data_IF_461245949982
#
_entry.id   IF_461245949982
#
_cell.length_a   1.000
_cell.length_b   1.000
_cell.length_c   1.000
_cell.angle_alpha   90.00
_cell.angle_beta   90.00
_cell.angle_gamma   90.00
#
_symmetry.space_group_name_H-M   'P 1'
#
loop_
_entity.id
_entity.type
_entity.pdbx_description
1 polymer ?
#
# COMPACT_ATOMS: atom_id res chain seq x y z
N UNK A 1 15.49 13.30 -3.89
CA UNK A 1 14.34 13.50 -2.58
C UNK A 1 13.15 12.69 -2.26
N UNK A 2 13.04 12.16 -0.93
CA UNK A 2 11.93 11.51 -1.07
C UNK A 2 10.82 12.30 -0.69
N UNK A 3 9.63 12.12 -1.49
CA UNK A 3 9.03 12.64 -0.91
C UNK A 3 8.35 12.15 0.66
N UNK A 4 8.01 13.42 1.51
CA UNK A 4 7.58 12.52 2.81
C UNK A 4 6.32 11.58 2.44
N UNK A 5 6.05 10.99 3.00
CA UNK A 5 4.83 9.78 3.19
C UNK A 5 3.79 10.42 3.56
N UNK A 6 2.74 10.61 3.36
CA UNK A 6 1.28 12.07 3.47
C UNK A 6 0.27 10.54 4.04
N UNK A 7 0.42 9.19 4.18
CA UNK A 7 -0.05 8.24 4.93
C UNK A 7 1.04 7.31 5.92
N UNK A 8 -0.05 7.03 6.54
CA UNK A 8 0.44 5.96 8.05
C UNK A 8 0.01 4.73 7.70
N UNK A 9 1.04 3.53 8.05
CA UNK A 9 0.70 1.98 8.05
C UNK A 9 -0.22 2.01 9.70
N UNK A 10 -1.20 1.65 9.88
CA UNK A 10 -1.42 1.38 11.33
C UNK A 10 -2.04 0.53 11.90
N UNK A 11 -1.68 -0.98 10.72
CA UNK A 11 -1.82 -2.33 11.64
C UNK A 11 -0.67 -3.00 10.53
N UNK A 12 -0.35 -3.86 11.14
CA UNK A 12 0.15 -5.16 10.03
C UNK A 12 0.06 -6.25 10.48
N UNK A 13 -0.57 -7.03 10.04
CA UNK A 13 -1.41 -8.54 10.16
C UNK A 13 0.19 -9.91 9.64
N UNK A 14 0.59 -10.71 10.20
CA UNK A 14 1.48 -11.13 10.33
C UNK A 14 0.81 -12.82 9.23
N UNK A 15 -0.69 -12.80 9.37
CA UNK A 15 -1.32 -14.13 8.55
C UNK A 15 -2.25 -13.19 7.51
N UNK A 16 -1.92 -12.11 6.77
CA UNK A 16 -2.09 -11.37 5.91
C UNK A 16 -1.43 -11.39 4.79
N UNK A 17 -2.01 -11.61 3.56
CA UNK A 17 -1.47 -11.41 2.33
C UNK A 17 -1.29 -10.81 1.57
N UNK A 18 0.29 -10.76 1.40
CA UNK A 18 0.82 -8.89 -0.06
C UNK A 18 -0.34 -7.72 1.00
N UNK A 19 -1.41 -7.09 0.54
CA UNK A 19 -1.68 -6.21 0.78
C UNK A 19 -2.65 -6.02 1.98
N UNK A 20 -3.31 -7.20 2.55
CA UNK A 20 -4.53 -7.60 3.52
C UNK A 20 -2.97 -7.47 4.71
N UNK A 21 -1.67 -7.61 4.61
CA UNK A 21 -1.08 -7.36 5.81
C UNK A 21 -0.41 -5.70 6.73
N UNK A 22 -0.84 -4.73 5.55
CA UNK A 22 -1.01 -3.70 5.76
C UNK A 22 -2.57 -2.77 5.69
N UNK A 23 -3.50 -3.20 5.25
CA UNK A 23 -4.97 -2.73 4.92
C UNK A 23 -5.90 -4.02 5.12
N UNK A 24 -7.29 -3.33 5.42
CA UNK A 24 -8.51 -4.78 5.45
C UNK A 24 -8.61 -5.30 4.70
N UNK A 25 -9.25 -6.32 4.84
CA UNK A 25 -9.40 -7.16 3.67
C UNK A 25 -10.05 -6.47 1.95
N UNK A 26 -11.17 -5.68 2.95
CA UNK A 26 -12.02 -5.36 2.12
C UNK A 26 -11.28 -3.83 0.82
N UNK A 27 -10.53 -2.87 1.80
CA UNK A 27 -9.90 -1.97 1.71
C UNK A 27 -8.83 -2.54 0.48
N UNK A 28 -8.06 -3.53 0.64
CA UNK A 28 -7.25 -4.26 -0.17
C UNK A 28 -7.64 -4.49 -1.55
N UNK A 29 -8.86 -5.08 -1.85
CA UNK A 29 -9.36 -5.58 -2.41
C UNK A 29 -9.66 -3.95 -3.65
N UNK A 30 -10.54 -3.08 -2.34
CA UNK A 30 -11.38 -2.05 -3.31
C UNK A 30 -10.11 -0.96 -3.98
N UNK A 31 -8.93 -0.61 -3.27
CA UNK A 31 -7.58 -0.34 -3.99
C UNK A 31 -7.14 -1.02 -5.12
N UNK A 32 -6.86 -1.94 -5.13
CA UNK A 32 -6.45 -3.26 -6.41
C UNK A 32 -7.43 -2.83 -7.46
N UNK A 33 -8.60 -3.11 -7.09
CA UNK A 33 -9.60 -3.05 -8.55
C UNK A 33 -9.01 -1.41 -8.81
N UNK A 34 -8.96 -0.73 -8.19
CA UNK A 34 -8.92 0.94 -8.62
C UNK A 34 -7.09 1.29 -9.11
N UNK A 35 -6.38 0.73 -8.69
CA UNK A 35 -5.10 0.83 -9.57
C UNK A 35 -5.06 0.07 -10.65
N UNK A 36 -5.86 -1.44 -10.85
CA UNK A 36 -5.86 -2.17 -11.96
C UNK A 36 -6.93 -1.29 -13.33
N UNK A 37 -8.06 -0.25 -12.42
CA UNK A 37 -8.89 0.76 -13.73
C UNK A 37 -8.13 1.05 -14.77
N UNK A 38 -8.68 1.05 -15.78
CA UNK A 38 -7.93 2.26 -17.08
C UNK A 38 -8.41 3.11 -17.03
N UNK A 39 -9.52 3.30 -16.47
CA UNK A 39 -10.05 4.64 -16.66
C UNK A 39 -10.31 5.30 -14.96
N UNK A 40 -9.82 6.56 -15.48
CA UNK A 40 -9.59 7.49 -13.83
C UNK A 40 -9.80 8.72 -14.23
N UNK A 41 -10.62 9.45 -13.44
CA UNK A 41 -11.46 9.16 -12.07
C UNK A 41 -12.31 7.97 -12.03
N UNK A 42 -12.62 7.39 -10.99
CA UNK A 42 -13.66 6.22 -10.94
C UNK A 42 -14.88 6.51 -9.85
N UNK A 43 -15.87 6.34 -10.00
CA UNK A 43 -16.84 6.51 -8.97
C UNK A 43 -17.12 5.42 -7.94
N UNK A 44 -17.92 5.46 -6.90
CA UNK A 44 -18.39 4.92 -6.05
C UNK A 44 -19.11 3.30 -7.03
N UNK A 45 -20.04 4.21 -7.70
CA UNK A 45 -21.03 2.84 -8.30
C UNK A 45 -19.76 1.90 -9.54
N UNK A 46 -18.97 2.52 -10.13
CA UNK A 46 -18.58 1.58 -11.18
C UNK A 46 -17.56 0.56 -10.17
N UNK A 47 -16.93 1.05 -9.06
CA UNK A 47 -16.08 -0.18 -8.36
C UNK A 47 -16.85 -1.21 -7.47
N UNK A 48 -18.75 -0.50 -7.54
CA UNK A 48 -19.57 -1.33 -6.55
C UNK A 48 -20.06 -2.49 -7.51
N UNK A 49 -19.76 -2.05 -9.16
CA UNK A 49 -20.53 -2.69 -10.20
C UNK A 49 -18.94 -3.96 -10.55
N UNK A 50 -18.47 -3.51 -10.29
CA UNK A 50 -17.05 -4.49 -10.66
C UNK A 50 -17.47 -5.60 -9.42
N UNK A 51 -16.99 -4.82 -7.81
CA UNK A 51 -16.96 -5.73 -6.71
C UNK A 51 -18.25 -6.94 -6.77
N UNK A 52 -19.44 -6.80 -7.20
CA UNK A 52 -20.52 -7.19 -6.82
C UNK A 52 -20.63 -8.47 -7.82
N UNK A 53 -19.86 -8.71 -8.63
CA UNK A 53 -20.15 -9.67 -9.56
C UNK A 53 -18.85 -11.15 -9.02
N UNK A 54 -17.66 -10.35 -7.73
CA UNK A 54 -16.91 -11.21 -7.34
C UNK A 54 -17.36 -11.38 -6.40
N UNK A 55 -17.86 -10.70 -5.12
CA UNK A 55 -18.49 -10.81 -3.77
C UNK A 55 -19.79 -10.80 -3.55
N UNK A 56 -20.44 -10.95 -2.42
CA UNK A 56 -21.32 -10.55 -2.34
C UNK A 56 -21.32 -9.10 -0.84
N UNK A 57 -21.68 -8.05 -1.79
CA UNK A 57 -20.99 -6.70 -0.97
C UNK A 57 -22.42 -5.63 -1.08
N UNK A 58 -22.36 -4.74 -0.05
CA UNK A 58 -23.58 -3.28 0.13
C UNK A 58 -22.53 -2.40 -1.01
N UNK A 59 -23.37 -1.39 -1.58
CA UNK A 59 -23.13 -0.17 -2.44
C UNK A 59 -22.52 0.82 -1.01
N UNK A 60 -23.36 0.51 -0.11
CA UNK A 60 -22.99 1.42 1.26
C UNK A 60 -21.55 1.39 2.02
N UNK A 61 -21.25 -0.03 1.74
CA UNK A 61 -20.01 -0.64 2.10
C UNK A 61 -18.70 -0.33 1.40
N UNK A 62 -19.17 -0.49 -0.24
CA UNK A 62 -18.15 0.44 -1.05
C UNK A 62 -17.78 1.64 -0.68
N UNK A 63 -18.43 2.09 -0.71
CA UNK A 63 -18.67 3.28 -0.27
C UNK A 63 -18.13 4.43 1.39
N UNK A 64 -18.07 3.71 2.10
CA UNK A 64 -17.34 3.99 3.64
C UNK A 64 -16.07 3.28 3.01
N UNK A 65 -15.59 2.15 2.16
CA UNK A 65 -14.38 1.69 2.56
C UNK A 65 -13.75 2.98 1.63
N UNK A 66 -13.89 3.26 -0.04
CA UNK A 66 -13.22 4.20 -0.59
C UNK A 66 -13.03 5.50 0.28
N UNK A 67 -14.46 6.00 1.04
CA UNK A 67 -14.25 7.03 1.75
C UNK A 67 -12.59 6.87 3.22
N UNK A 68 -12.57 5.63 3.75
CA UNK A 68 -11.72 5.40 4.37
C UNK A 68 -10.24 5.44 3.72
N UNK A 69 -10.21 4.72 2.45
CA UNK A 69 -9.07 4.76 1.64
C UNK A 69 -8.70 6.29 1.68
N UNK A 70 -9.66 6.95 1.28
CA UNK A 70 -9.20 8.90 1.09
C UNK A 70 -8.55 8.99 2.47
N UNK A 71 -9.23 9.05 3.41
CA UNK A 71 -8.74 9.36 4.81
C UNK A 71 -7.49 8.98 5.43
N UNK A 72 -6.92 7.59 4.96
CA UNK A 72 -5.85 7.44 4.98
C UNK A 72 -4.85 7.60 4.22
N UNK A 73 -5.04 8.42 3.23
CA UNK A 73 -4.61 9.39 2.21
C UNK A 73 -3.90 8.59 0.87
N UNK A 74 -4.60 6.90 0.80
CA UNK A 74 -3.91 6.24 -0.73
C UNK A 74 -4.65 6.93 -1.96
N UNK A 75 -6.32 7.83 -1.53
CA UNK A 75 -7.11 7.96 -2.66
C UNK A 75 -6.89 9.68 -2.76
N UNK A 76 -7.62 10.34 -3.90
CA UNK A 76 -7.56 11.87 -3.52
C UNK A 76 -9.24 11.68 -4.50
N UNK A 77 -9.88 12.50 -4.14
CA UNK A 77 -10.58 12.50 -4.50
C UNK A 77 -11.45 14.44 -4.83
N UNK A 78 -12.61 14.07 -5.87
CA UNK A 78 -13.29 15.46 -6.30
C UNK A 78 -14.81 15.45 -6.61
N UNK A 79 -15.37 16.73 -6.03
CA UNK A 79 -16.93 16.49 -6.46
C UNK A 79 -17.33 17.07 -7.36
N UNK A 80 -17.97 16.10 -8.37
CA UNK A 80 -18.82 16.34 -9.75
C UNK A 80 -19.96 16.23 -9.62
N UNK A 81 -21.05 17.26 -10.38
CA UNK A 81 -22.35 17.57 -10.56
C UNK A 81 -22.74 16.18 -11.77
N UNK A 82 -23.84 15.45 -11.24
CA UNK A 82 -24.64 14.52 -12.70
C UNK A 82 -26.01 15.04 -12.18
N UNK A 83 -26.99 14.06 -12.59
CA UNK A 83 -28.03 14.02 -12.89
C UNK A 83 -29.07 13.93 -11.80
N UNK A 84 -28.20 12.96 -11.12
CA UNK A 84 -28.70 12.31 -9.31
C UNK A 84 -27.92 13.61 -8.33
N UNK A 85 -27.38 14.54 -8.58
CA UNK A 85 -26.61 15.72 -7.55
C UNK A 85 -25.56 15.49 -7.69
N UNK A 86 -24.91 16.10 -6.47
CA UNK A 86 -23.55 15.64 -6.27
C UNK A 86 -22.97 14.16 -5.96
N UNK A 87 -21.88 14.65 -6.61
CA UNK A 87 -20.99 12.48 -6.17
C UNK A 87 -19.64 12.93 -6.14
N UNK A 88 -18.58 11.99 -5.67
CA UNK A 88 -17.46 12.13 -5.49
C UNK A 88 -16.76 11.01 -6.84
N UNK A 89 -15.95 11.57 -7.12
CA UNK A 89 -14.91 10.82 -8.64
C UNK A 89 -13.13 10.73 -7.59
N UNK A 90 -12.64 9.59 -7.30
CA UNK A 90 -11.64 9.41 -6.82
C UNK A 90 -10.45 8.42 -7.93
N UNK A 91 -9.37 8.86 -7.62
CA UNK A 91 -8.24 8.74 -7.97
C UNK A 91 -7.00 7.88 -7.28
N UNK A 92 -6.09 7.46 -7.99
CA UNK A 92 -4.61 6.72 -6.45
C UNK A 92 -4.28 8.08 -6.00
N UNK A 93 -4.06 8.15 -5.02
CA UNK A 93 -3.18 9.45 -4.49
C UNK A 93 -1.79 8.82 -4.81
N UNK A 94 -1.60 7.53 -4.57
CA UNK A 94 -0.56 6.13 -4.42
C UNK A 94 -0.34 5.61 -5.02
N UNK A 95 0.30 5.08 -6.41
CA UNK A 95 0.69 3.85 -7.02
C UNK A 95 0.94 2.40 -6.26
N UNK A 96 0.74 1.48 -6.78
CA UNK A 96 0.77 0.55 -6.30
C UNK A 96 1.47 0.11 -5.55
N UNK A 97 2.91 0.01 -6.84
CA UNK A 97 4.31 0.06 -6.06
C UNK A 97 5.00 0.50 -4.87
N UNK A 98 4.56 2.54 -5.21
CA UNK A 98 4.73 2.99 -4.57
C UNK A 98 4.61 2.93 -2.77
N UNK A 99 3.35 2.59 -2.91
CA UNK A 99 2.24 1.95 -1.58
C UNK A 99 3.04 0.30 -0.96
N UNK A 100 3.01 0.22 -1.27
CA UNK A 100 3.64 -1.59 -1.27
C UNK A 100 5.42 -1.00 -0.49
N UNK A 101 6.17 -0.48 -1.13
CA UNK A 101 7.42 -0.20 -0.81
C UNK A 101 7.49 0.81 0.40
N UNK A 102 6.85 1.49 0.36
CA UNK A 102 6.25 2.77 1.48
C UNK A 102 6.25 2.08 2.56
N UNK A 103 5.16 1.08 2.40
CA UNK A 103 4.36 0.30 3.64
C UNK A 103 5.51 -0.60 4.13
N UNK A 104 6.58 -1.72 3.70
CA UNK A 104 7.29 -2.23 4.11
C UNK A 104 8.43 -1.57 4.78
N UNK A 105 8.99 0.03 4.32
CA UNK A 105 9.61 1.18 4.97
C UNK A 105 9.36 0.99 6.21
N UNK A 106 8.10 1.67 6.50
CA UNK A 106 7.68 1.81 7.71
C UNK A 106 7.83 0.80 8.93
N UNK A 107 7.16 -0.05 8.31
CA UNK A 107 7.23 -1.25 9.17
C UNK A 107 8.95 -1.37 9.41
N UNK A 108 9.70 -1.96 8.61
CA UNK A 108 11.59 -1.89 8.93
C UNK A 108 11.61 -0.55 9.99
N UNK A 109 11.62 0.62 9.75
CA UNK A 109 11.88 1.56 10.21
C UNK A 109 11.19 1.22 11.74
N UNK A 110 9.98 0.53 12.04
CA UNK A 110 9.11 0.95 13.28
C UNK A 110 10.02 -0.42 13.90
N UNK A 111 10.15 -1.68 13.60
CA UNK A 111 11.20 -2.68 13.96
C UNK A 111 12.39 -2.36 14.33
N UNK A 112 13.24 -1.36 13.86
CA UNK A 112 14.92 -0.67 14.10
C UNK A 112 14.37 0.12 15.35
N UNK A 113 13.26 0.96 15.25
CA UNK A 113 13.32 1.69 16.57
C UNK A 113 13.47 1.20 17.39
N UNK A 114 12.70 0.26 18.03
CA UNK A 114 11.50 -1.05 18.69
C UNK A 114 12.90 -2.06 19.24
N UNK A 115 13.35 -2.47 18.44
CA UNK A 115 14.40 -3.54 18.65
C UNK A 115 15.75 -3.49 18.37
N UNK A 116 15.83 -2.56 17.43
CA UNK A 116 17.51 -2.02 16.95
C UNK A 116 18.38 -3.36 16.12
N UNK A 117 19.44 -3.78 16.80
CA UNK A 117 20.45 -4.98 16.38
C UNK A 117 19.59 -6.11 16.26
N UNK A 118 18.53 -6.53 16.75
CA UNK A 118 18.12 -7.64 16.36
C UNK A 118 17.34 -7.66 15.34
N UNK A 119 16.52 -6.62 14.82
CA UNK A 119 16.22 -7.21 13.42
C UNK A 119 17.08 -7.35 12.71
N UNK A 120 18.16 -6.39 12.10
CA UNK A 120 19.45 -6.71 11.28
C UNK A 120 19.73 -8.03 11.25
N UNK A 121 19.64 -8.95 12.78
CA UNK A 121 20.40 -9.96 12.91
C UNK A 121 19.38 -10.65 12.20
N UNK A 122 18.25 -10.96 12.56
CA UNK A 122 16.80 -11.51 12.49
C UNK A 122 16.60 -11.67 10.27
N UNK A 123 17.02 -10.03 10.19
CA UNK A 123 16.55 -9.88 8.51
C UNK A 123 18.01 -11.11 7.60
N UNK A 124 18.72 -10.86 8.04
CA UNK A 124 19.92 -11.77 7.31
C UNK A 124 19.77 -12.88 7.72
N UNK A 125 19.79 -13.31 8.84
CA UNK A 125 19.52 -14.84 8.47
C UNK A 125 17.86 -15.70 7.86
N UNK A 126 17.04 -14.59 7.56
CA UNK A 126 15.76 -15.17 7.24
C UNK A 126 15.83 -14.91 5.41
N UNK A 127 16.66 -13.92 5.12
CA UNK A 127 16.89 -13.23 3.84
C UNK A 127 17.53 -14.06 2.81
N UNK A 128 18.61 -14.40 3.66
CA UNK A 128 19.97 -15.27 3.39
C UNK A 128 20.15 -16.83 3.58
N UNK A 129 19.21 -17.58 2.32
CA UNK A 129 19.13 -18.88 2.41
C UNK A 129 19.93 -19.66 1.41
N UNK A 130 20.48 -18.80 0.43
CA UNK A 130 21.56 -19.73 -0.58
C UNK A 130 22.90 -18.52 -0.10
N UNK A 131 23.75 -19.11 -0.85
CA UNK A 131 25.29 -18.52 -0.93
C UNK A 131 25.11 -17.11 -2.05
N UNK A 132 24.62 -17.52 -3.01
CA UNK A 132 24.21 -16.20 -3.86
C UNK A 132 23.66 -15.16 -3.63
N UNK A 133 22.25 -15.53 -2.83
CA UNK A 133 21.60 -14.47 -2.19
C UNK A 133 22.47 -13.60 -1.48
N UNK A 134 23.25 -14.08 -0.36
CA UNK A 134 24.64 -13.53 0.42
C UNK A 134 25.20 -12.45 -0.38
N UNK A 135 25.80 -13.05 -2.03
CA UNK A 135 27.05 -12.22 -2.38
C UNK A 135 26.04 -11.32 -2.97
N UNK A 136 24.58 -11.40 -3.52
CA UNK A 136 23.90 -10.57 -3.58
C UNK A 136 23.37 -9.09 -2.50
N UNK A 137 23.60 -9.79 -1.53
CA UNK A 137 23.21 -8.84 -0.53
C UNK A 137 24.15 -8.07 -0.64
N UNK A 138 25.56 -8.53 -0.16
CA UNK A 138 27.14 -7.92 0.15
C UNK A 138 27.22 -6.85 -0.83
N UNK A 139 27.09 -7.52 -2.42
CA UNK A 139 27.03 -6.25 -3.32
C UNK A 139 26.72 -4.94 -3.04
N UNK A 140 24.98 -5.00 -2.54
CA UNK A 140 24.15 -3.95 -2.57
C UNK A 140 24.71 -3.30 -1.29
N UNK A 141 24.86 -4.10 -0.37
CA UNK A 141 25.34 -3.19 1.13
C UNK A 141 26.95 -2.25 0.59
N UNK A 142 28.10 -3.40 -0.48
CA UNK A 142 29.40 -2.17 -0.81
C UNK A 142 28.52 -0.95 -1.83
N UNK A 143 27.70 -1.06 -2.27
CA UNK A 143 27.07 -0.12 -3.20
C UNK A 143 26.96 1.03 -2.76
N UNK A 144 25.97 0.72 -1.28
CA UNK A 144 25.26 2.07 -0.34
C UNK A 144 26.73 2.60 0.20
N UNK A 145 27.72 1.96 0.41
CA UNK A 145 28.28 2.64 1.18
C UNK A 145 29.78 3.09 0.67
N UNK A 146 29.37 2.82 -0.82
CA UNK A 146 30.41 3.38 -1.81
C UNK A 146 29.64 5.05 -1.94
N UNK A 147 28.11 4.72 -2.31
CA UNK A 147 27.44 6.43 -2.56
C UNK A 147 27.20 7.23 -0.53
N UNK A 148 27.69 6.50 0.30
CA UNK A 148 27.61 7.15 1.46
C UNK A 148 29.08 7.90 1.53
N UNK A 149 29.90 7.36 1.05
CA UNK A 149 31.53 8.48 1.32
C UNK A 149 31.55 8.91 0.16
N UNK A 150 30.65 9.38 -0.46
CA UNK A 150 31.02 10.82 -1.85
C UNK A 150 30.27 12.16 -1.15
#
# INVERSE_FOLDING_TARGET
MSKKIKYRISQYSIEGEQLETFLGPLEAKVIEVIWSSKKKPVTVREIYEILKKQTKIAYTTVMSTMNRLYEKGLLDRRIERGKGGLYYVYWPKVGEQNFKKSAVRQVISSLLRNFGEIVTSCFIEEAATSEEELKALREQLEKMLKERRK
#
